data_IF_061168912267
#
_entry.id   IF_061168912267
#
_cell.length_a   1.000
_cell.length_b   1.000
_cell.length_c   1.000
_cell.angle_alpha   90.00
_cell.angle_beta   90.00
_cell.angle_gamma   90.00
#
_symmetry.space_group_name_H-M   'P 1'
#
loop_
_entity.id
_entity.type
_entity.pdbx_description
1 polymer ?
#
# COMPACT_ATOMS: atom_id res chain seq x y z
N UNK A 1 57.42 -1.27 -15.37
CA UNK A 1 56.75 -0.37 -16.75
C UNK A 1 56.12 -0.88 -17.72
N UNK A 2 54.84 -0.94 -18.17
CA UNK A 2 54.09 -1.86 -19.18
C UNK A 2 53.86 -2.96 -18.87
N UNK A 3 52.99 -3.64 -18.13
CA UNK A 3 51.32 -2.83 -18.22
C UNK A 3 50.93 -3.29 -19.98
N UNK A 4 50.04 -3.75 -19.78
CA UNK A 4 48.64 -3.38 -20.90
C UNK A 4 48.95 -4.04 -22.84
N UNK A 5 48.71 -5.74 -22.71
CA UNK A 5 48.13 -5.03 -24.20
C UNK A 5 47.05 -6.20 -24.79
N UNK A 6 47.45 -7.77 -23.65
CA UNK A 6 47.24 -9.28 -24.72
C UNK A 6 46.19 -9.96 -23.41
N UNK A 7 45.46 -9.86 -22.57
CA UNK A 7 44.22 -9.62 -21.86
C UNK A 7 42.81 -10.00 -22.13
N UNK A 8 42.88 -9.38 -23.92
CA UNK A 8 41.07 -9.20 -24.13
C UNK A 8 40.99 -10.10 -25.39
N UNK A 9 41.68 -11.34 -24.89
CA UNK A 9 41.16 -12.59 -26.38
C UNK A 9 40.94 -13.76 -25.31
N UNK A 10 40.70 -13.88 -24.23
CA UNK A 10 40.27 -14.78 -23.34
C UNK A 10 38.63 -14.61 -22.92
N UNK A 11 38.09 -13.47 -22.96
CA UNK A 11 36.44 -13.38 -22.24
C UNK A 11 35.10 -13.85 -23.34
N UNK A 12 35.51 -14.47 -24.23
CA UNK A 12 34.56 -14.91 -25.14
C UNK A 12 33.53 -16.29 -25.05
N UNK A 13 34.23 -17.09 -24.46
CA UNK A 13 33.76 -18.55 -24.12
C UNK A 13 32.88 -18.76 -22.91
N UNK A 14 32.86 -17.75 -22.01
CA UNK A 14 32.68 -17.83 -20.68
C UNK A 14 31.22 -17.83 -20.08
N UNK A 15 30.16 -17.73 -20.92
CA UNK A 15 28.85 -16.91 -20.11
C UNK A 15 27.41 -17.54 -21.45
N UNK A 16 27.67 -18.40 -21.80
CA UNK A 16 26.30 -19.20 -22.57
C UNK A 16 26.14 -20.25 -21.71
N UNK A 17 25.28 -20.10 -20.93
CA UNK A 17 24.77 -20.65 -19.58
C UNK A 17 23.35 -20.42 -19.41
N UNK A 18 22.79 -20.86 -19.50
CA UNK A 18 21.42 -20.65 -18.82
C UNK A 18 20.15 -19.22 -19.44
N UNK A 19 19.58 -19.29 -20.40
CA UNK A 19 18.23 -18.64 -20.69
C UNK A 19 17.36 -19.95 -20.73
N UNK A 20 16.53 -20.15 -19.66
CA UNK A 20 15.75 -20.94 -19.31
C UNK A 20 15.15 -20.51 -18.01
N UNK A 21 13.75 -19.58 -18.23
CA UNK A 21 12.84 -19.89 -16.93
C UNK A 21 11.89 -18.44 -17.80
N UNK A 22 10.28 -19.18 -17.78
CA UNK A 22 8.88 -18.56 -17.86
C UNK A 22 8.57 -18.16 -19.25
N UNK A 23 8.88 -18.59 -20.34
CA UNK A 23 8.12 -17.63 -21.56
C UNK A 23 6.95 -18.95 -21.39
N UNK A 24 6.15 -18.79 -20.65
CA UNK A 24 4.52 -19.49 -20.34
C UNK A 24 3.51 -18.67 -21.86
N UNK A 25 2.54 -19.73 -22.26
CA UNK A 25 2.01 -19.34 -22.88
C UNK A 25 1.01 -18.52 -22.66
N UNK A 26 0.68 -17.33 -23.55
CA UNK A 26 -0.39 -16.75 -23.22
C UNK A 26 -1.56 -16.98 -23.41
N UNK A 27 -2.41 -16.93 -21.52
CA UNK A 27 -3.75 -17.19 -21.38
C UNK A 27 -4.47 -16.16 -22.11
N UNK A 28 -5.44 -16.47 -23.20
CA UNK A 28 -6.41 -15.81 -23.93
C UNK A 28 -7.03 -15.05 -22.67
N UNK A 29 -7.09 -13.76 -22.41
CA UNK A 29 -8.00 -13.19 -21.71
C UNK A 29 -8.95 -12.33 -21.76
N UNK A 30 -10.43 -13.32 -21.42
CA UNK A 30 -11.82 -13.74 -21.89
C UNK A 30 -12.06 -11.99 -21.27
N UNK A 31 -12.91 -11.27 -22.10
CA UNK A 31 -13.54 -10.25 -21.85
C UNK A 31 -13.70 -9.86 -20.38
N UNK A 32 -13.92 -8.97 -19.55
CA UNK A 32 -14.91 -9.44 -17.61
C UNK A 32 -16.48 -9.10 -18.31
N UNK A 33 -16.37 -10.54 -17.80
CA UNK A 33 -17.98 -10.22 -17.76
C UNK A 33 -18.53 -9.37 -17.01
N UNK A 34 -19.62 -8.55 -17.12
CA UNK A 34 -19.94 -7.51 -15.73
C UNK A 34 -20.20 -8.38 -14.32
N UNK A 35 -19.41 -7.90 -13.59
CA UNK A 35 -19.34 -8.22 -12.48
C UNK A 35 -20.15 -7.08 -11.37
N UNK A 36 -21.81 -7.28 -11.81
CA UNK A 36 -22.20 -6.52 -11.04
C UNK A 36 -21.46 -6.68 -9.18
N UNK A 37 -21.37 -5.61 -9.06
CA UNK A 37 -20.97 -5.63 -7.06
C UNK A 37 -22.07 -5.44 -6.50
N UNK A 38 -23.12 -5.82 -6.77
CA UNK A 38 -24.45 -6.11 -5.70
C UNK A 38 -24.16 -7.43 -5.00
N UNK A 39 -23.60 -7.36 -4.02
CA UNK A 39 -23.37 -9.11 -3.13
C UNK A 39 -21.81 -8.95 -2.46
N UNK A 40 -21.18 -8.58 -2.96
CA UNK A 40 -19.58 -8.55 -2.19
C UNK A 40 -20.14 -8.28 -0.49
N UNK A 41 -20.56 -9.44 -0.08
CA UNK A 41 -20.34 -9.66 1.35
C UNK A 41 -18.77 -9.00 2.08
N UNK A 42 -19.38 -7.37 3.00
CA UNK A 42 -17.77 -7.18 2.98
C UNK A 42 -17.16 -8.05 3.95
N UNK A 43 -15.80 -8.55 3.21
CA UNK A 43 -15.16 -9.33 3.78
C UNK A 43 -14.57 -9.07 5.07
N UNK A 44 -15.22 -9.99 6.55
CA UNK A 44 -14.31 -10.23 7.94
C UNK A 44 -14.51 -8.66 8.46
N UNK A 45 -16.13 -8.25 8.80
CA UNK A 45 -16.33 -7.72 9.83
C UNK A 45 -16.55 -8.84 11.42
N UNK A 46 -14.87 -9.08 11.72
CA UNK A 46 -14.94 -8.60 12.74
C UNK A 46 -15.36 -8.28 13.89
N UNK A 47 -16.21 -8.22 14.78
CA UNK A 47 -16.96 -7.19 15.62
C UNK A 47 -15.75 -6.37 16.15
N UNK A 48 -16.14 -5.06 15.12
CA UNK A 48 -15.44 -4.05 15.89
C UNK A 48 -15.60 -3.61 16.86
N UNK A 49 -14.26 -3.51 18.19
CA UNK A 49 -14.86 -2.88 19.39
C UNK A 49 -15.89 -1.93 20.00
N UNK A 50 -16.69 -1.92 20.41
CA UNK A 50 -17.75 -0.97 20.57
C UNK A 50 -16.60 0.64 20.32
N UNK A 51 -17.03 1.50 19.72
CA UNK A 51 -16.42 2.89 19.64
C UNK A 51 -17.14 3.79 21.19
N UNK A 52 -16.53 4.83 20.96
CA UNK A 52 -16.89 5.88 22.13
C UNK A 52 -17.97 6.82 21.85
N UNK A 53 -18.59 6.61 20.62
CA UNK A 53 -19.64 7.41 20.12
C UNK A 53 -21.14 6.52 19.81
N UNK A 54 -22.57 6.87 20.47
CA UNK A 54 -23.68 6.23 20.26
C UNK A 54 -23.79 6.42 18.98
N UNK A 55 -24.89 5.61 18.36
CA UNK A 55 -25.92 6.25 17.09
C UNK A 55 -26.54 7.40 17.04
N UNK A 56 -26.74 8.03 18.09
CA UNK A 56 -27.53 9.25 18.21
C UNK A 56 -26.21 10.32 18.04
N UNK A 57 -25.45 10.15 18.84
CA UNK A 57 -23.99 10.92 18.59
C UNK A 57 -23.15 10.84 17.30
N UNK A 58 -23.25 9.81 16.44
CA UNK A 58 -22.46 9.60 15.26
C UNK A 58 -23.08 10.59 14.39
N UNK A 59 -21.58 11.36 13.83
CA UNK A 59 -21.88 12.23 12.78
C UNK A 59 -22.65 11.36 11.46
N UNK A 60 -23.68 12.19 11.09
CA UNK A 60 -23.51 11.58 9.27
C UNK A 60 -22.74 12.83 8.58
N UNK A 61 -22.08 11.49 7.98
CA UNK A 61 -20.78 12.06 6.98
C UNK A 61 -21.14 12.14 6.03
N UNK A 62 -22.53 11.68 5.03
CA UNK A 62 -23.51 11.59 3.98
C UNK A 62 -23.84 13.25 3.84
N UNK A 63 -24.35 13.49 4.97
CA UNK A 63 -25.05 15.11 5.32
C UNK A 63 -23.84 15.99 5.02
N UNK A 64 -22.99 16.05 4.67
CA UNK A 64 -22.00 17.10 5.37
C UNK A 64 -20.43 16.79 4.05
N UNK A 65 -20.36 15.68 3.36
CA UNK A 65 -19.21 15.15 2.45
C UNK A 65 -19.71 14.79 1.17
N UNK A 66 -18.97 15.90 0.58
CA UNK A 66 -19.91 15.52 -1.43
C UNK A 66 -18.94 14.56 -1.79
N UNK A 67 -20.23 14.39 -2.71
CA UNK A 67 -20.12 13.23 -3.42
C UNK A 67 -18.39 12.53 -4.07
N UNK A 68 -18.30 11.48 -4.16
CA UNK A 68 -16.75 11.24 -4.50
C UNK A 68 -16.76 11.41 -5.78
N UNK A 69 -15.75 12.37 -6.29
CA UNK A 69 -15.24 12.96 -8.10
C UNK A 69 -15.79 12.30 -9.07
N UNK A 70 -16.76 12.61 -10.04
CA UNK A 70 -16.85 11.74 -11.68
C UNK A 70 -15.78 11.97 -12.65
N UNK A 71 -15.71 11.31 -13.19
CA UNK A 71 -15.10 11.48 -14.55
C UNK A 71 -15.78 12.53 -15.40
N UNK A 72 -14.14 13.59 -15.86
CA UNK A 72 -15.01 14.51 -16.54
C UNK A 72 -14.87 15.83 -15.57
N UNK A 73 -15.03 15.25 -13.96
CA UNK A 73 -14.90 16.91 -13.14
C UNK A 73 -13.14 17.24 -12.53
N UNK A 74 -12.97 18.16 -12.70
CA UNK A 74 -11.69 18.64 -12.45
C UNK A 74 -10.82 18.05 -11.31
N UNK A 75 -12.10 17.81 -10.14
CA UNK A 75 -11.29 16.72 -9.01
C UNK A 75 -11.19 15.26 -9.26
N UNK A 76 -11.93 14.55 -10.08
CA UNK A 76 -11.20 13.35 -10.62
C UNK A 76 -9.62 13.67 -10.84
N UNK A 77 -9.61 14.35 -12.17
CA UNK A 77 -8.65 14.78 -12.87
C UNK A 77 -7.50 14.64 -12.56
N UNK A 78 -7.62 15.51 -10.92
CA UNK A 78 -6.94 15.83 -10.17
C UNK A 78 -6.11 14.82 -9.13
N UNK A 79 -6.99 14.09 -8.30
CA UNK A 79 -6.94 12.59 -8.16
C UNK A 79 -6.05 11.08 -8.81
N UNK A 80 -6.35 11.28 -10.15
CA UNK A 80 -5.64 10.70 -11.10
C UNK A 80 -4.16 11.22 -11.41
N UNK A 81 -3.97 11.85 -11.01
CA UNK A 81 -2.98 13.09 -11.49
C UNK A 81 -1.96 12.55 -10.29
N UNK A 82 -2.61 13.04 -9.04
CA UNK A 82 -1.73 12.60 -7.75
C UNK A 82 -1.54 11.47 -7.88
N UNK A 83 -2.16 10.24 -7.87
CA UNK A 83 -1.75 8.86 -8.25
C UNK A 83 -1.14 8.53 -8.60
N UNK A 84 -0.99 8.83 -10.34
CA UNK A 84 0.10 8.74 -11.04
C UNK A 84 1.50 9.31 -10.77
N UNK A 85 1.26 10.35 -10.24
CA UNK A 85 2.48 10.65 -10.09
C UNK A 85 2.79 10.05 -8.75
N UNK A 86 2.28 9.59 -7.50
CA UNK A 86 3.20 9.06 -6.49
C UNK A 86 3.49 7.44 -7.11
N UNK A 87 2.50 6.48 -7.93
CA UNK A 87 3.31 6.10 -8.64
C UNK A 87 4.68 5.86 -8.94
N UNK A 88 5.63 6.81 -9.07
CA UNK A 88 6.73 7.02 -9.57
C UNK A 88 7.52 7.02 -8.47
N UNK A 89 7.37 7.12 -7.01
CA UNK A 89 7.84 6.77 -5.85
C UNK A 89 8.35 4.92 -6.09
N UNK A 90 7.57 4.22 -6.34
CA UNK A 90 7.85 2.88 -5.91
C UNK A 90 9.20 2.47 -6.27
N UNK A 91 9.30 1.35 -4.72
CA UNK A 91 11.00 1.17 -4.75
C UNK A 91 11.39 2.21 -3.92
N UNK A 92 10.88 3.61 -4.17
CA UNK A 92 11.85 4.57 -2.62
C UNK A 92 12.10 4.28 -1.07
N UNK A 93 12.61 5.09 -0.88
CA UNK A 93 12.26 4.56 0.71
C UNK A 93 10.94 5.74 1.53
N UNK A 94 10.79 6.57 0.49
CA UNK A 94 9.15 7.05 0.39
C UNK A 94 7.85 6.22 1.25
N UNK A 95 8.42 5.51 -0.39
CA UNK A 95 7.11 4.17 -0.57
C UNK A 95 7.35 2.81 0.41
N UNK A 96 8.44 2.63 0.80
CA UNK A 96 8.68 1.64 1.76
C UNK A 96 8.41 2.76 3.09
N UNK A 97 7.94 3.79 3.70
CA UNK A 97 7.34 4.27 4.89
C UNK A 97 6.39 4.35 4.52
N UNK A 98 5.69 4.54 3.16
CA UNK A 98 4.15 4.27 2.62
C UNK A 98 2.81 2.78 3.01
N UNK A 99 4.11 2.48 2.66
CA UNK A 99 3.41 0.66 3.21
C UNK A 99 3.22 0.50 4.53
N UNK A 100 4.40 0.56 5.16
CA UNK A 100 4.46 0.70 6.45
C UNK A 100 2.98 1.27 7.27
N UNK A 101 2.81 2.44 6.64
CA UNK A 101 1.77 3.30 7.51
C UNK A 101 0.33 2.59 6.72
N UNK A 102 0.78 2.16 6.56
CA UNK A 102 -1.02 1.05 5.24
C UNK A 102 -1.65 -0.06 6.71
N UNK A 103 -0.89 -0.22 7.82
CA UNK A 103 -0.95 -1.32 8.68
C UNK A 103 -2.00 -1.06 9.55
N UNK A 104 -3.41 -1.06 9.84
CA UNK A 104 -4.31 -0.86 11.01
C UNK A 104 -3.98 -1.76 12.34
N UNK A 105 -2.76 -2.78 12.45
CA UNK A 105 -2.53 -3.35 13.71
C UNK A 105 -2.38 -1.87 14.80
N UNK A 106 -2.75 -2.64 16.16
CA UNK A 106 -2.66 -1.56 17.00
C UNK A 106 -1.20 -1.44 17.21
N UNK A 107 -0.67 -2.50 17.32
CA UNK A 107 1.04 -2.87 17.54
C UNK A 107 2.00 -1.48 16.52
N UNK A 108 1.00 -1.79 15.13
CA UNK A 108 2.05 -1.14 14.05
C UNK A 108 1.68 0.46 14.41
N UNK A 109 0.28 0.87 14.67
CA UNK A 109 -0.11 2.34 14.81
C UNK A 109 0.27 2.80 16.06
N UNK A 110 0.62 2.26 17.11
CA UNK A 110 1.07 2.76 18.50
C UNK A 110 2.57 2.97 18.05
N UNK A 111 3.25 2.26 17.33
CA UNK A 111 4.72 2.38 17.24
C UNK A 111 4.80 3.30 16.03
N UNK A 112 4.18 3.65 15.07
CA UNK A 112 3.97 4.71 14.31
C UNK A 112 4.20 6.02 14.86
N UNK A 113 3.71 6.03 16.13
CA UNK A 113 3.76 7.29 16.36
C UNK A 113 5.06 8.08 17.77
N UNK A 114 5.51 6.75 17.76
CA UNK A 114 6.93 6.37 18.40
C UNK A 114 7.94 8.26 17.90
N UNK A 115 8.29 8.24 17.05
CA UNK A 115 9.08 9.28 16.44
C UNK A 115 8.18 10.79 16.78
N UNK A 116 6.96 11.00 16.34
CA UNK A 116 6.05 11.88 16.52
C UNK A 116 6.19 12.47 17.84
N UNK A 117 6.39 11.85 18.98
CA UNK A 117 5.67 12.01 20.60
C UNK A 117 6.61 12.00 21.15
N UNK A 118 8.09 11.88 20.91
CA UNK A 118 9.58 11.34 21.40
C UNK A 118 9.93 10.40 22.19
N UNK A 119 8.86 9.34 22.52
CA UNK A 119 8.98 8.24 23.42
C UNK A 119 8.68 7.30 22.47
N UNK A 120 9.27 5.85 23.01
CA UNK A 120 9.11 4.85 22.27
C UNK A 120 8.07 4.14 23.10
N UNK A 121 7.29 3.87 21.70
CA UNK A 121 5.81 3.17 22.33
C UNK A 121 5.52 1.83 21.45
N UNK A 122 4.81 0.95 22.43
CA UNK A 122 4.57 -0.21 22.07
C UNK A 122 3.42 -1.02 22.98
N UNK A 123 2.94 -2.01 22.67
CA UNK A 123 1.41 -2.25 23.34
C UNK A 123 2.00 -2.45 24.85
N UNK A 124 3.20 -2.98 24.72
CA UNK A 124 4.01 -3.45 26.44
C UNK A 124 3.70 -2.57 26.96
N UNK A 125 4.36 -1.06 26.90
CA UNK A 125 4.20 -0.18 27.66
C UNK A 125 3.70 0.92 27.69
N UNK A 126 2.65 0.71 26.34
CA UNK A 126 1.75 1.91 26.51
C UNK A 126 0.11 1.28 26.21
N UNK A 127 -0.24 0.46 27.27
CA UNK A 127 -1.03 -0.90 27.03
C UNK A 127 -2.62 0.08 27.08
N UNK A 128 -2.69 1.45 27.60
CA UNK A 128 -3.83 2.34 27.35
C UNK A 128 -4.09 2.86 26.04
N UNK A 129 -2.84 2.92 25.86
CA UNK A 129 -2.42 3.91 24.14
C UNK A 129 -3.07 2.95 23.25
N UNK A 130 -2.70 1.58 23.17
CA UNK A 130 -3.15 0.67 22.90
C UNK A 130 -4.65 0.51 22.81
N UNK A 131 -5.08 0.07 24.51
CA UNK A 131 -6.81 -0.08 24.59
C UNK A 131 -7.43 1.28 23.77
N UNK A 132 -6.64 2.13 23.81
CA UNK A 132 -7.91 3.56 23.24
C UNK A 132 -7.80 3.62 21.33
N UNK A 133 -6.56 3.50 20.73
CA UNK A 133 -6.48 3.45 19.43
C UNK A 133 -6.99 1.76 18.87
N UNK A 134 -7.65 0.79 19.50
CA UNK A 134 -8.31 -0.21 19.02
C UNK A 134 -9.49 -0.48 18.95
N UNK A 135 -10.01 0.69 19.38
CA UNK A 135 -11.63 1.04 20.09
C UNK A 135 -12.49 1.22 19.03
#
# INVERSE_FOLDING_TARGET
MKAEAATYAGLAIGLAILVACSGGPAAVVEPPKDVSMAGVPAAGQSERPRGFLTEATMPDAIATIPPAPKEGEARNDLDWKVFRDLRTLEGSDRWKLAQSDNSYLPKDLVKGFSCAVGAELSVENAPTLAALLGK
#
